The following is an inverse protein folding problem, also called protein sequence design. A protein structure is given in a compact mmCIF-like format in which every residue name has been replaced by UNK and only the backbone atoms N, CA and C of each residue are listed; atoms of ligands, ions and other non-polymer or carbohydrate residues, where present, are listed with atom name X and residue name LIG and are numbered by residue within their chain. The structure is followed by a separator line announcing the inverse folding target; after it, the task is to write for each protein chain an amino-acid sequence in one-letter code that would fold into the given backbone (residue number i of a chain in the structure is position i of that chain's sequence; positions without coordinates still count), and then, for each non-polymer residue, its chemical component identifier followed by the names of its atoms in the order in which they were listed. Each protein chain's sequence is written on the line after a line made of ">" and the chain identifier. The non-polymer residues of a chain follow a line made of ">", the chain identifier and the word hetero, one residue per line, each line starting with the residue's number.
data_IF_422013673650
#
_entry.id   IF_422013673650
#
_cell.length_a   1.000
_cell.length_b   1.000
_cell.length_c   1.000
_cell.angle_alpha   90.00
_cell.angle_beta   90.00
_cell.angle_gamma   90.00
#
_symmetry.space_group_name_H-M   'P 1'
#
loop_
_entity.id
_entity.type
_entity.pdbx_description
1 polymer ?
#
# COMPACT_ATOMS: atom_id res chain seq x y z
N UNK A 1 -6.63 -21.18 8.66
CA UNK A 1 -7.79 -21.07 7.63
C UNK A 1 -8.51 -20.05 8.09
N UNK A 2 -9.29 -19.29 7.18
CA UNK A 2 -10.31 -18.01 7.12
C UNK A 2 -11.39 -18.93 7.72
N UNK A 3 -11.86 -18.36 8.87
CA UNK A 3 -13.16 -18.40 9.64
C UNK A 3 -14.64 -17.64 9.00
N UNK A 4 -15.76 -17.90 9.47
CA UNK A 4 -16.63 -17.06 9.21
C UNK A 4 -16.77 -15.39 9.39
N UNK A 5 -15.49 -14.79 10.21
CA UNK A 5 -15.68 -13.31 10.21
C UNK A 5 -14.77 -13.06 9.47
N UNK A 6 -13.50 -14.16 8.97
CA UNK A 6 -13.04 -13.35 8.23
C UNK A 6 -12.82 -13.29 6.46
N UNK A 7 -14.10 -14.20 6.64
CA UNK A 7 -14.65 -14.05 5.14
C UNK A 7 -15.56 -13.31 5.27
N UNK A 8 -16.36 -12.65 5.74
CA UNK A 8 -17.44 -11.24 6.42
C UNK A 8 -16.51 -9.91 6.13
N UNK A 9 -15.16 -10.28 6.52
CA UNK A 9 -14.80 -8.90 6.91
C UNK A 9 -13.95 -8.79 5.05
N UNK A 10 -13.27 -9.86 4.44
CA UNK A 10 -13.32 -9.81 3.27
C UNK A 10 -14.15 -9.82 2.01
N UNK A 11 -15.43 -10.18 2.41
CA UNK A 11 -16.78 -9.66 1.72
C UNK A 11 -17.15 -7.92 1.76
N UNK A 12 -16.84 -7.85 2.61
CA UNK A 12 -17.70 -5.91 3.26
C UNK A 12 -15.86 -5.46 2.19
N UNK A 13 -14.63 -5.50 2.05
CA UNK A 13 -13.98 -5.35 1.39
C UNK A 13 -14.28 -5.02 -0.39
N UNK A 14 -14.48 -6.16 -0.65
CA UNK A 14 -15.12 -7.17 -2.36
C UNK A 14 -16.36 -5.75 -2.36
N UNK A 15 -16.99 -5.98 -2.11
CA UNK A 15 -18.67 -5.07 -2.04
C UNK A 15 -18.47 -3.91 -2.20
N UNK A 16 -17.75 -3.03 -0.99
CA UNK A 16 -17.19 -1.56 -1.38
C UNK A 16 -16.02 -1.33 -2.66
N UNK A 17 -15.08 -2.12 -3.27
CA UNK A 17 -14.44 -2.28 -4.42
C UNK A 17 -15.62 -2.43 -5.36
N UNK A 18 -16.28 -3.45 -5.52
CA UNK A 18 -18.02 -3.52 -6.57
C UNK A 18 -18.84 -2.74 -6.78
N UNK A 19 -18.82 -1.34 -5.38
CA UNK A 19 -19.58 -0.27 -5.74
C UNK A 19 -18.58 0.88 -6.37
N UNK A 20 -17.48 0.57 -6.15
CA UNK A 20 -16.32 1.94 -6.04
C UNK A 20 -16.14 1.59 -7.89
N UNK A 21 -16.32 0.27 -8.47
CA UNK A 21 -16.02 -0.36 -9.74
C UNK A 21 -17.29 0.25 -10.81
N UNK A 22 -18.80 0.48 -10.26
CA UNK A 22 -19.69 1.12 -10.80
C UNK A 22 -19.89 2.54 -10.40
N UNK A 23 -18.78 3.60 -10.36
CA UNK A 23 -19.01 4.81 -10.20
C UNK A 23 -18.15 5.46 -11.39
N UNK A 24 -18.93 6.20 -12.20
CA UNK A 24 -18.33 6.60 -13.12
C UNK A 24 -17.92 8.03 -13.04
N UNK A 25 -17.85 8.41 -11.78
CA UNK A 25 -17.51 9.89 -11.60
C UNK A 25 -16.04 10.03 -11.84
N UNK A 26 -15.50 11.12 -12.57
CA UNK A 26 -14.40 11.56 -13.09
C UNK A 26 -14.17 12.22 -11.71
N UNK A 27 -12.61 11.96 -11.49
CA UNK A 27 -11.92 12.50 -10.72
C UNK A 27 -10.32 12.94 -11.25
N UNK A 28 -10.06 14.06 -10.98
CA UNK A 28 -8.93 14.89 -11.37
C UNK A 28 -7.87 14.62 -10.18
N UNK A 29 -6.45 14.75 -10.31
CA UNK A 29 -5.66 14.71 -9.42
C UNK A 29 -3.88 14.90 -9.72
N UNK A 30 -3.42 15.10 -9.47
CA UNK A 30 -2.10 14.74 -8.95
C UNK A 30 -1.25 13.75 -9.12
N UNK A 31 -0.42 12.70 -10.03
CA UNK A 31 0.22 11.63 -9.55
C UNK A 31 1.36 11.82 -9.57
N UNK A 32 1.90 11.38 -8.24
CA UNK A 32 3.11 11.21 -8.00
C UNK A 32 4.22 9.82 -8.27
N UNK A 33 2.87 9.41 -9.03
CA UNK A 33 3.90 7.42 -9.16
C UNK A 33 4.26 7.17 -10.43
N UNK A 34 5.01 6.51 -11.05
CA UNK A 34 5.88 6.15 -12.35
C UNK A 34 4.64 6.25 -13.16
N UNK A 35 3.27 6.02 -13.15
CA UNK A 35 2.30 5.63 -13.95
C UNK A 35 2.42 4.19 -14.57
N UNK A 36 2.34 4.43 -16.04
CA UNK A 36 2.06 3.10 -16.55
C UNK A 36 3.87 2.87 -17.18
N UNK A 37 4.26 1.69 -17.24
CA UNK A 37 5.47 1.33 -17.73
C UNK A 37 6.04 2.29 -18.70
N UNK A 38 5.15 2.14 -19.85
CA UNK A 38 5.29 2.94 -20.94
C UNK A 38 5.52 4.45 -20.94
N UNK A 39 4.56 4.93 -20.07
CA UNK A 39 5.04 6.32 -19.42
C UNK A 39 6.25 7.07 -19.63
N UNK A 40 7.30 6.29 -19.26
CA UNK A 40 8.82 6.65 -18.49
C UNK A 40 8.82 8.18 -18.17
N UNK A 41 8.15 8.81 -17.22
CA UNK A 41 8.09 9.78 -16.46
C UNK A 41 9.57 9.94 -15.53
N UNK A 42 9.99 10.89 -15.62
CA UNK A 42 11.16 11.57 -14.98
C UNK A 42 11.17 11.62 -13.56
N UNK A 43 12.40 11.76 -12.67
CA UNK A 43 11.98 12.12 -11.31
C UNK A 43 11.49 13.73 -11.05
N UNK A 44 11.93 13.90 -12.13
CA UNK A 44 10.95 15.74 -12.10
C UNK A 44 9.49 15.55 -12.40
N UNK A 45 8.91 14.84 -13.34
CA UNK A 45 7.90 14.60 -13.39
C UNK A 45 6.99 14.37 -12.40
N UNK A 46 7.38 13.27 -11.64
CA UNK A 46 7.36 12.28 -10.63
C UNK A 46 7.28 13.12 -9.57
N UNK A 47 8.18 14.49 -9.25
CA UNK A 47 8.27 15.08 -8.04
C UNK A 47 7.58 16.19 -8.21
N UNK A 48 7.08 16.66 -9.35
CA UNK A 48 6.15 17.76 -9.47
C UNK A 48 4.38 16.96 -9.54
N UNK A 49 4.75 16.11 -9.82
CA UNK A 49 2.88 14.91 -10.10
C UNK A 49 3.03 15.47 -11.40
N UNK A 50 2.05 14.79 -12.16
CA UNK A 50 1.65 14.24 -13.13
C UNK A 50 -0.18 14.50 -13.17
N UNK A 51 -0.66 15.78 -13.91
CA UNK A 51 -2.31 15.60 -13.94
C UNK A 51 -2.93 14.64 -14.58
N UNK A 52 -3.93 13.89 -13.86
CA UNK A 52 -4.35 12.75 -14.21
C UNK A 52 -5.96 12.85 -14.23
N UNK A 53 -6.45 12.76 -14.90
CA UNK A 53 -8.14 12.75 -15.30
C UNK A 53 -8.13 11.04 -15.24
N UNK A 54 -9.32 10.41 -14.35
CA UNK A 54 -9.66 9.32 -14.30
C UNK A 54 -10.88 8.93 -14.03
N UNK A 55 -11.99 7.69 -14.16
CA UNK A 55 -13.18 7.72 -12.80
C UNK A 55 -12.50 6.63 -11.33
N UNK A 56 -13.62 6.98 -10.69
CA UNK A 56 -13.65 6.27 -9.46
C UNK A 56 -13.57 5.00 -9.65
N UNK A 57 -14.49 4.35 -10.75
CA UNK A 57 -14.42 2.92 -11.01
C UNK A 57 -13.13 2.26 -11.47
N UNK A 58 -12.34 3.37 -12.45
CA UNK A 58 -10.78 2.56 -12.86
C UNK A 58 -9.83 2.46 -11.63
N UNK A 59 -10.08 3.84 -10.53
CA UNK A 59 -9.30 3.53 -9.42
C UNK A 59 -9.79 2.13 -8.39
N UNK A 60 -10.62 1.98 -8.41
CA UNK A 60 -11.30 1.18 -7.61
C UNK A 60 -11.03 -0.34 -8.84
N UNK A 61 -10.32 -0.83 -9.63
CA UNK A 61 -10.13 -1.55 -10.13
C UNK A 61 -8.64 -1.95 -10.13
N UNK A 62 -7.62 -1.23 -9.75
CA UNK A 62 -6.92 -1.73 -9.15
C UNK A 62 -6.29 -1.92 -7.80
N UNK A 63 -4.78 -2.61 -7.98
CA UNK A 63 -3.79 -2.75 -6.14
C UNK A 63 -4.34 -4.19 -6.41
N UNK A 64 -4.17 -4.23 -4.97
CA UNK A 64 -4.64 -5.88 -4.19
C UNK A 64 -5.77 -5.92 -4.03
N UNK A 65 -6.22 -7.25 -4.70
CA UNK A 65 -7.65 -8.06 -4.76
C UNK A 65 -7.57 -9.86 -4.89
N UNK A 66 -8.94 -10.49 -4.79
CA UNK A 66 -9.19 -11.83 -5.14
C UNK A 66 -7.42 -12.25 -3.95
N UNK A 67 -7.32 -13.66 -4.63
CA UNK A 67 -6.24 -14.17 -3.33
C UNK A 67 -5.22 -13.30 -2.87
N UNK A 68 -4.51 -12.03 -3.55
CA UNK A 68 -3.90 -10.90 -2.77
C UNK A 68 -4.76 -10.31 -1.73
N UNK A 69 -5.71 -10.17 -1.81
CA UNK A 69 -6.36 -9.48 -0.45
C UNK A 69 -6.65 -10.49 0.70
N UNK A 70 -7.12 -11.43 -0.14
CA UNK A 70 -6.99 -12.91 1.13
C UNK A 70 -5.47 -13.03 2.09
N UNK A 71 -4.51 -13.06 1.16
CA UNK A 71 -3.11 -13.68 1.44
C UNK A 71 -2.22 -12.31 2.05
N UNK A 72 -2.85 -11.17 2.09
CA UNK A 72 -2.50 -10.01 3.19
C UNK A 72 -3.52 -10.36 4.02
N UNK A 73 -4.66 -10.01 4.33
CA UNK A 73 -5.33 -11.05 5.27
C UNK A 73 -5.18 -11.47 6.45
N UNK A 74 -4.48 -13.11 5.74
CA UNK A 74 -4.41 -14.14 6.31
C UNK A 74 -2.83 -13.91 6.88
N UNK A 75 -1.53 -13.01 6.39
CA UNK A 75 -0.82 -12.30 6.64
C UNK A 75 -0.41 -11.77 7.70
N UNK A 76 -1.28 -10.45 8.05
CA UNK A 76 -1.90 -9.82 9.34
C UNK A 76 -2.79 -10.39 10.32
N UNK A 77 -3.16 -11.18 9.89
CA UNK A 77 -3.98 -11.85 11.13
C UNK A 77 -2.98 -13.04 11.45
N UNK A 78 -1.92 -13.62 11.09
CA UNK A 78 -1.42 -14.69 11.69
C UNK A 78 -0.24 -13.88 12.19
N UNK A 79 0.15 -13.03 11.76
CA UNK A 79 1.26 -12.14 13.01
C UNK A 79 1.14 -11.24 13.77
N UNK A 80 -0.49 -10.78 13.30
CA UNK A 80 -1.07 -9.55 14.50
C UNK A 80 0.14 -8.59 14.73
N UNK A 81 0.54 -7.95 13.54
CA UNK A 81 1.08 -6.73 14.25
C UNK A 81 0.67 -5.42 14.61
N UNK A 82 1.14 -4.58 15.63
CA UNK A 82 0.43 -3.81 16.24
C UNK A 82 0.61 -2.06 15.37
N UNK A 83 2.00 -2.02 14.78
CA UNK A 83 1.71 -0.98 13.40
C UNK A 83 2.36 -1.50 12.26
N UNK A 84 1.34 -1.15 11.31
CA UNK A 84 1.23 -1.32 9.93
C UNK A 84 1.55 0.41 9.37
N UNK A 85 2.52 -0.19 8.26
CA UNK A 85 2.70 0.87 7.72
C UNK A 85 2.89 0.78 6.72
N UNK A 86 1.67 1.39 5.97
CA UNK A 86 1.25 1.05 4.41
C UNK A 86 1.95 2.88 3.47
N UNK A 87 2.44 2.55 2.16
CA UNK A 87 2.56 3.71 1.21
C UNK A 87 1.92 2.87 -0.32
N UNK A 88 1.12 4.48 -0.51
CA UNK A 88 -0.12 3.78 -1.34
C UNK A 88 -1.60 3.56 -0.92
N UNK A 89 -2.42 4.59 -1.11
CA UNK A 89 -3.90 4.25 0.03
C UNK A 89 -4.53 3.96 -1.16
N UNK A 90 -4.57 4.57 -2.30
CA UNK A 90 -5.51 4.83 -3.02
C UNK A 90 -6.72 4.69 -3.19
N UNK A 91 -8.01 4.07 -3.20
CA UNK A 91 -8.86 3.88 -2.73
C UNK A 91 -9.21 3.14 -0.90
N UNK A 92 -8.17 2.86 -0.61
CA UNK A 92 -7.91 2.42 0.61
C UNK A 92 -8.82 0.72 0.89
N UNK A 93 -8.58 -0.28 -0.17
CA UNK A 93 -8.93 -0.88 0.27
C UNK A 93 -8.33 -2.48 0.55
N UNK A 94 -6.77 -2.18 0.48
CA UNK A 94 -5.67 -2.69 1.47
C UNK A 94 -5.61 -2.51 2.70
N UNK A 95 -5.08 -1.00 3.17
CA UNK A 95 -5.51 -0.45 4.52
C UNK A 95 -6.73 -1.03 4.96
N UNK A 96 -8.15 -0.99 4.79
CA UNK A 96 -9.09 -1.87 5.19
C UNK A 96 -8.86 -3.74 5.51
N UNK A 97 -8.31 -4.18 4.53
CA UNK A 97 -8.17 -5.56 4.51
C UNK A 97 -7.22 -5.42 5.75
N UNK A 98 -6.43 -4.63 5.84
CA UNK A 98 -5.06 -4.86 6.90
C UNK A 98 -5.84 -4.99 8.35
N UNK A 99 -6.87 -3.07 8.34
CA UNK A 99 -7.20 -3.10 9.62
C UNK A 99 -8.49 -4.10 9.99
N UNK A 100 -9.00 -4.74 9.25
CA UNK A 100 -10.17 -5.99 9.41
C UNK A 100 -9.50 -7.18 9.88
N UNK A 101 -8.62 -7.68 9.69
CA UNK A 101 -7.30 -8.61 10.10
C UNK A 101 -7.49 -8.57 11.51
N UNK A 102 -6.81 -8.01 11.88
CA UNK A 102 -6.58 -7.66 13.31
C UNK A 102 -7.41 -6.46 13.91
N UNK A 103 -7.79 -6.43 15.25
CA UNK A 103 -8.26 -5.04 15.91
C UNK A 103 -7.29 -4.52 17.17
N UNK A 104 -6.38 -5.39 17.15
CA UNK A 104 -4.79 -5.02 17.61
C UNK A 104 -4.03 -4.34 16.64
N UNK A 105 -4.40 -3.86 15.42
CA UNK A 105 -3.59 -4.06 14.25
C UNK A 105 -3.91 -1.95 14.10
N UNK A 106 -3.30 -1.03 14.20
CA UNK A 106 -3.65 0.18 13.87
C UNK A 106 -2.17 0.37 12.29
N UNK A 107 -3.18 0.79 11.42
CA UNK A 107 -2.83 1.24 9.92
C UNK A 107 -2.53 2.44 9.78
N UNK A 108 -1.50 2.94 9.43
CA UNK A 108 -1.34 4.34 9.11
C UNK A 108 -0.76 3.98 7.45
N UNK A 109 -1.56 4.72 6.85
CA UNK A 109 -1.35 4.87 5.14
C UNK A 109 -1.21 6.14 4.76
N UNK A 110 -0.87 6.32 3.59
CA UNK A 110 -0.37 7.22 3.05
C UNK A 110 -0.60 7.79 1.73
N UNK A 111 -1.22 8.47 1.59
CA UNK A 111 -1.58 8.72 0.05
C UNK A 111 -1.46 10.35 -0.44
N UNK A 112 -0.25 10.64 -1.80
CA UNK A 112 -0.13 11.61 -1.98
C UNK A 112 -1.18 12.79 -2.74
N UNK A 113 -2.09 11.85 -3.41
CA UNK A 113 -3.39 12.67 -4.01
C UNK A 113 -4.49 13.20 -3.16
N UNK A 114 -4.48 14.18 -2.32
CA UNK A 114 -5.75 14.84 -1.65
C UNK A 114 -7.30 14.15 -2.37
N UNK A 115 -7.19 14.10 -3.12
CA UNK A 115 -8.78 13.76 -4.15
C UNK A 115 -8.67 12.19 -4.01
N UNK A 116 -7.78 11.55 -3.94
CA UNK A 116 -7.78 10.32 -3.96
C UNK A 116 -7.86 9.48 -2.43
N UNK A 117 -6.74 10.45 -2.10
CA UNK A 117 -7.13 10.46 -0.19
C UNK A 117 -9.04 10.37 -0.01
N UNK A 118 -9.46 11.31 -0.28
CA UNK A 118 -11.10 11.44 0.18
C UNK A 118 -11.66 10.53 -0.43
N UNK A 119 -11.22 9.79 -1.61
CA UNK A 119 -12.12 8.49 -1.61
C UNK A 119 -11.76 7.60 -0.73
N UNK A 120 -10.80 7.40 -0.25
CA UNK A 120 -10.58 6.31 0.70
C UNK A 120 -11.04 6.91 2.12
N UNK A 121 -10.83 7.80 2.32
CA UNK A 121 -11.57 8.02 3.51
C UNK A 121 -12.87 8.05 3.96
N UNK A 122 -13.65 7.89 2.65
CA UNK A 122 -15.36 7.61 2.69
C UNK A 122 -15.25 5.90 2.27
N UNK A 123 -14.10 4.77 1.87
CA UNK A 123 -14.22 4.01 1.84
C UNK A 123 -13.69 3.41 3.56
N UNK A 124 -13.10 3.86 4.25
CA UNK A 124 -12.55 3.85 5.62
C UNK A 124 -13.84 4.06 6.35
N UNK A 125 -14.82 5.31 6.33
CA UNK A 125 -15.76 5.69 6.96
C UNK A 125 -17.08 4.67 6.72
N UNK A 126 -17.32 3.92 5.51
CA UNK A 126 -18.30 3.03 5.16
C UNK A 126 -17.76 1.46 5.54
N UNK A 127 -16.45 0.97 6.25
CA UNK A 127 -15.96 -0.14 6.31
C UNK A 127 -15.97 -0.19 7.70
N UNK A 128 -16.45 1.03 8.77
CA UNK A 128 -16.39 0.94 9.87
C UNK A 128 -15.31 1.00 10.76
N UNK A 129 -13.54 1.26 9.99
CA UNK A 129 -12.30 0.69 10.42
C UNK A 129 -12.08 2.06 10.81
N UNK A 130 -11.87 1.87 12.84
CA UNK A 130 -11.60 3.01 13.36
C UNK A 130 -9.74 3.23 14.02
N UNK A 131 -9.65 1.98 12.96
CA UNK A 131 -7.85 1.55 13.58
C UNK A 131 -6.81 2.49 12.44
N UNK A 132 -7.63 2.99 10.78
CA UNK A 132 -7.00 3.61 10.47
C UNK A 132 -6.41 4.80 10.32
N UNK A 133 -5.53 5.46 10.12
CA UNK A 133 -4.48 6.70 10.16
C UNK A 133 -3.99 6.90 8.76
N UNK A 134 -4.76 7.58 8.40
CA UNK A 134 -4.74 8.30 6.52
C UNK A 134 -3.40 9.61 7.00
N UNK A 135 -2.61 9.68 6.29
CA UNK A 135 -1.47 10.83 6.20
C UNK A 135 -1.56 10.95 4.78
N UNK A 136 -2.09 12.44 4.67
CA UNK A 136 -2.24 13.07 3.34
C UNK A 136 -0.95 13.69 2.88
N UNK A 137 -0.16 13.59 1.77
CA UNK A 137 0.83 14.26 1.21
C UNK A 137 2.03 12.89 0.38
N UNK A 138 3.07 13.88 -0.60
CA UNK A 138 3.94 13.23 -0.59
C UNK A 138 5.08 12.13 0.15
N UNK A 139 5.24 11.09 -0.70
CA UNK A 139 5.89 10.48 0.35
C UNK A 139 7.19 10.98 0.70
N UNK A 140 7.57 12.45 -0.22
CA UNK A 140 8.79 12.58 -0.17
C UNK A 140 9.24 13.72 1.71
N UNK A 141 7.94 14.20 1.38
CA UNK A 141 7.22 15.34 2.58
C UNK A 141 7.01 14.67 4.07
N UNK A 142 6.27 13.73 3.83
CA UNK A 142 5.77 13.37 5.20
C UNK A 142 6.15 12.05 5.64
N UNK A 143 6.80 11.22 4.97
CA UNK A 143 7.45 9.67 5.21
C UNK A 143 8.07 9.82 6.83
N UNK A 144 9.24 10.62 6.63
CA UNK A 144 10.38 10.91 7.75
C UNK A 144 9.37 10.82 8.86
N UNK A 145 8.40 11.97 9.09
CA UNK A 145 7.65 12.65 10.25
C UNK A 145 7.05 11.20 10.72
N UNK A 146 6.56 10.37 9.36
CA UNK A 146 5.48 9.90 10.02
C UNK A 146 6.34 8.70 10.51
N UNK A 147 7.68 8.10 10.26
CA UNK A 147 8.22 7.00 10.44
C UNK A 147 8.78 7.23 12.02
N UNK A 148 9.71 8.29 12.20
CA UNK A 148 9.63 8.59 13.70
C UNK A 148 8.52 8.32 14.54
N UNK A 149 6.84 9.08 14.37
CA UNK A 149 6.26 9.20 14.75
C UNK A 149 5.57 7.74 15.53
N UNK A 150 5.46 6.76 14.60
CA UNK A 150 5.01 5.63 14.92
C UNK A 150 6.18 4.42 14.88
N UNK A 151 7.46 4.76 14.72
CA UNK A 151 8.20 3.87 15.25
C UNK A 151 8.16 2.96 16.37
N UNK A 152 8.43 1.57 16.96
CA UNK A 152 8.99 0.72 16.29
C UNK A 152 7.66 0.01 15.05
N UNK A 153 7.87 -0.20 13.90
CA UNK A 153 6.93 -0.61 12.80
C UNK A 153 7.02 -1.98 13.08
N UNK A 154 5.94 -2.81 12.85
CA UNK A 154 5.88 -4.40 12.61
C UNK A 154 5.55 -5.11 11.57
N UNK A 155 4.77 -4.00 10.47
CA UNK A 155 4.69 -4.34 9.11
C UNK A 155 4.56 -3.34 8.16
N UNK A 156 5.12 -3.03 7.03
CA UNK A 156 5.24 -1.99 6.06
C UNK A 156 4.56 -3.23 4.69
N UNK A 157 4.02 -2.08 4.36
CA UNK A 157 3.48 -2.41 2.89
C UNK A 157 3.85 -1.27 2.32
N UNK A 158 4.69 -1.59 0.78
CA UNK A 158 4.64 -0.68 -0.22
C UNK A 158 4.45 -1.00 -1.56
N UNK A 159 3.48 -0.02 -1.82
CA UNK A 159 2.66 0.02 -3.07
C UNK A 159 2.08 0.99 -3.30
N UNK A 160 3.36 1.74 -3.72
CA UNK A 160 3.00 2.99 -4.54
C UNK A 160 4.68 3.22 -4.64
N UNK A 161 4.11 4.45 -5.94
CA UNK A 161 5.38 4.84 -6.88
C UNK A 161 5.77 3.99 -8.13
N UNK A 162 6.32 2.35 -7.65
CA UNK A 162 6.32 2.01 -8.64
C UNK A 162 8.01 2.11 -9.80
N UNK A 163 8.41 2.91 -8.92
CA UNK A 163 9.73 3.26 -9.94
C UNK A 163 10.98 2.70 -8.87
N UNK A 164 12.11 2.60 -9.63
CA UNK A 164 13.23 1.55 -9.27
C UNK A 164 13.87 2.44 -7.97
N UNK A 165 14.43 3.67 -8.55
CA UNK A 165 15.47 4.42 -7.65
C UNK A 165 14.27 4.83 -5.94
N UNK A 166 13.04 5.44 -6.17
CA UNK A 166 12.09 5.37 -5.05
C UNK A 166 11.92 4.09 -4.09
N UNK A 167 11.78 3.14 -4.83
CA UNK A 167 11.86 1.92 -4.02
C UNK A 167 12.32 1.14 -2.91
N UNK A 168 14.28 1.51 -3.93
CA UNK A 168 14.72 1.19 -2.86
C UNK A 168 15.23 2.34 -2.37
N UNK A 169 15.17 3.47 -1.94
CA UNK A 169 15.31 4.18 -1.40
C UNK A 169 13.98 4.41 -0.29
N UNK A 170 12.51 3.70 -0.59
CA UNK A 170 11.60 3.60 0.65
C UNK A 170 12.35 2.80 1.54
N UNK A 171 12.87 1.10 1.00
CA UNK A 171 13.32 0.46 1.58
C UNK A 171 14.43 0.79 2.69
N UNK A 172 15.52 1.53 1.85
CA UNK A 172 16.39 2.15 2.97
C UNK A 172 15.98 3.17 4.04
N UNK A 173 14.94 3.95 3.87
CA UNK A 173 14.29 4.68 4.61
C UNK A 173 13.57 4.05 5.77
N UNK A 174 13.24 3.19 5.48
CA UNK A 174 11.67 2.22 6.50
C UNK A 174 12.71 1.18 7.38
N UNK A 175 13.41 0.78 6.57
CA UNK A 175 14.20 -0.18 7.61
C UNK A 175 14.75 0.31 8.81
N UNK A 176 15.28 1.13 9.32
CA UNK A 176 15.95 1.75 10.64
C UNK A 176 14.71 1.86 11.11
N UNK A 177 13.62 1.83 11.10
CA UNK A 177 11.88 2.07 11.99
C UNK A 177 11.77 0.48 12.15
N UNK A 178 11.84 -0.57 11.83
CA UNK A 178 11.61 -1.52 11.56
C UNK A 178 11.55 -2.37 13.12
N UNK A 179 10.78 -2.94 13.43
CA UNK A 179 10.50 -4.21 14.65
C UNK A 179 11.38 -5.21 14.25
N UNK A 180 12.45 -5.49 15.17
CA UNK A 180 12.84 -7.19 15.08
C UNK A 180 11.73 -8.28 14.62
N UNK A 181 12.31 -8.80 13.92
CA UNK A 181 11.35 -9.94 13.42
C UNK A 181 10.00 -9.17 12.72
N UNK A 182 10.27 -8.27 11.95
CA UNK A 182 9.14 -7.28 11.71
C UNK A 182 8.90 -7.95 9.64
N UNK A 183 8.27 -7.76 9.00
CA UNK A 183 8.45 -7.64 7.57
C UNK A 183 7.86 -6.47 6.74
N UNK A 184 8.92 -6.22 5.59
CA UNK A 184 8.35 -5.26 4.67
C UNK A 184 7.68 -6.32 3.24
N UNK A 185 6.56 -6.00 2.78
CA UNK A 185 6.12 -6.63 1.61
C UNK A 185 6.15 -5.36 0.59
N UNK A 186 6.68 -5.90 -0.29
CA UNK A 186 6.58 -4.88 -1.81
C UNK A 186 5.63 -5.40 -3.02
N UNK A 187 4.50 -4.58 -2.97
CA UNK A 187 3.85 -5.07 -4.12
C UNK A 187 4.51 -4.90 -5.77
N UNK A 188 3.75 -5.27 -6.77
CA UNK A 188 3.71 -4.99 -7.87
C UNK A 188 5.56 -4.86 -8.41
N UNK A 189 6.31 -6.48 -7.65
CA UNK A 189 8.26 -6.07 -7.94
C UNK A 189 8.17 -6.62 -8.88
N UNK A 190 7.20 -6.93 -10.31
CA UNK A 190 7.22 -7.24 -11.54
C UNK A 190 7.22 -6.88 -12.58
N UNK A 191 6.51 -5.22 -12.18
CA UNK A 191 5.29 -4.17 -13.14
C UNK A 191 6.12 -3.96 -14.32
N UNK A 192 7.60 -3.68 -14.14
CA UNK A 192 8.36 -3.03 -14.77
C UNK A 192 9.53 -3.66 -14.71
N UNK A 193 11.15 -3.67 -15.57
CA UNK A 193 12.05 -4.16 -15.54
C UNK A 193 12.79 -2.85 -14.61
N UNK A 194 12.67 -2.15 -14.04
CA UNK A 194 12.63 -0.84 -13.13
C UNK A 194 12.45 -1.44 -11.70
N UNK A 195 10.87 -2.20 -11.52
CA UNK A 195 10.62 -2.53 -10.25
C UNK A 195 11.30 -4.10 -10.05
N UNK A 196 11.95 -4.56 -11.25
CA UNK A 196 12.55 -6.02 -11.20
C UNK A 196 13.89 -5.86 -10.41
N UNK A 197 14.65 -4.68 -11.23
CA UNK A 197 16.03 -4.28 -10.54
C UNK A 197 16.07 -3.73 -9.24
N UNK A 198 14.86 -3.09 -8.62
CA UNK A 198 14.77 -2.84 -7.28
C UNK A 198 14.43 -4.30 -6.61
N UNK A 199 14.04 -4.92 -6.45
CA UNK A 199 13.28 -6.23 -6.11
C UNK A 199 14.33 -7.26 -6.05
N UNK A 200 15.16 -7.24 -6.83
CA UNK A 200 16.51 -7.72 -7.09
C UNK A 200 17.67 -7.11 -6.15
N UNK A 201 17.92 -6.01 -6.34
CA UNK A 201 18.83 -4.78 -5.16
C UNK A 201 18.49 -4.90 -3.52
N UNK A 202 16.94 -5.14 -3.36
CA UNK A 202 16.57 -5.28 -1.91
C UNK A 202 16.47 -6.62 -1.29
N UNK A 203 16.38 -7.83 -2.45
CA UNK A 203 16.27 -9.00 -1.75
C UNK A 203 17.94 -9.49 -2.19
N UNK A 204 18.62 -9.00 -2.41
CA UNK A 204 19.94 -9.26 -2.08
C UNK A 204 20.56 -8.83 -0.91
N UNK A 205 19.94 -7.21 -0.17
CA UNK A 205 20.60 -6.73 0.95
C UNK A 205 20.09 -7.45 2.19
N UNK A 206 18.16 -8.00 2.06
CA UNK A 206 17.75 -8.50 2.91
C UNK A 206 18.58 -10.01 3.59
N UNK A 207 18.42 -10.07 4.77
CA UNK A 207 18.97 -11.45 5.15
C UNK A 207 18.00 -12.57 4.62
N UNK A 208 16.51 -12.37 4.61
CA UNK A 208 15.85 -13.04 4.11
C UNK A 208 15.00 -12.72 4.04
N UNK A 209 14.34 -13.33 2.07
CA UNK A 209 14.09 -12.83 1.34
C UNK A 209 13.04 -13.61 0.91
N UNK A 210 11.26 -13.69 0.34
CA UNK A 210 10.58 -14.39 -0.60
C UNK A 210 10.08 -13.47 -1.75
N UNK A 211 10.14 -14.15 -2.74
CA UNK A 211 9.38 -13.49 -4.33
C UNK A 211 8.24 -14.78 -4.72
N UNK A 212 6.63 -13.84 -4.41
CA UNK A 212 5.62 -14.58 -4.23
C UNK A 212 4.95 -13.87 -5.44
N UNK A 213 5.23 -14.06 -7.06
CA UNK A 213 5.00 -13.68 -8.16
C UNK A 213 4.63 -12.09 -8.38
N UNK A 214 4.00 -11.41 -7.80
CA UNK A 214 3.92 -10.16 -7.93
C UNK A 214 4.50 -9.15 -6.45
N UNK A 215 4.83 -10.16 -5.53
CA UNK A 215 4.72 -9.52 -4.45
C UNK A 215 6.16 -10.11 -4.06
N UNK A 216 6.89 -9.33 -2.95
CA UNK A 216 8.36 -9.29 -2.46
C UNK A 216 8.15 -9.17 -1.38
N UNK A 217 8.58 -9.92 -0.10
CA UNK A 217 8.59 -10.04 1.01
C UNK A 217 10.07 -9.99 1.56
N UNK A 218 10.46 -8.96 2.53
CA UNK A 218 12.01 -9.33 3.44
C UNK A 218 11.74 -9.31 5.18
N UNK A 219 12.31 -10.68 5.48
CA UNK A 219 12.24 -10.34 6.79
C UNK A 219 13.07 -9.82 7.91
N UNK A 220 12.57 -9.30 8.79
CA UNK A 220 13.48 -7.91 9.13
C UNK A 220 14.10 -8.33 10.76
N UNK A 221 15.47 -8.65 10.92
CA UNK A 221 15.80 -10.10 11.84
C UNK A 221 16.39 -8.76 13.16
#
# INVERSE_FOLDING_TARGET
>A
MLNEIDKKNLQTVAELRSKGMQDESVIKFLDFGAGNPEDKRSEEEMLKGKEVWTTIAKLSSIGLKNEWSEWIYALIKARSPKVVLELGTCCGFSAITMALASANTTVYTIEGAKEIAAVASENIKKADCQNITQVVGRFTDVLQETLERISPIDFAFIDGHHDKEATIKYYKQILPYMAKGSVMAFDDISWSEGMKEAWSAISSEANKSEHLGKIGICYID
#
